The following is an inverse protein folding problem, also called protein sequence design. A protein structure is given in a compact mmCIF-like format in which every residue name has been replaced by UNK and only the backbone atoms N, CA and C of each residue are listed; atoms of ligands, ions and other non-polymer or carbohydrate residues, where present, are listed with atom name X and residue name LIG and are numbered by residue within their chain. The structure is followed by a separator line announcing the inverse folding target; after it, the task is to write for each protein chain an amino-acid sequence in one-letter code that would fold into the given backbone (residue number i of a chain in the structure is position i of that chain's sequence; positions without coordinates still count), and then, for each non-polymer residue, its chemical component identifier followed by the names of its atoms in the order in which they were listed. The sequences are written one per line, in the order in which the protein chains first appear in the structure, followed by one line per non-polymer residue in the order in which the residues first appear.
data_IF_109530727560
#
_entry.id   IF_109530727560
#
_cell.length_a   1.000
_cell.length_b   1.000
_cell.length_c   1.000
_cell.angle_alpha   90.00
_cell.angle_beta   90.00
_cell.angle_gamma   90.00
#
_symmetry.space_group_name_H-M   'P 1'
#
loop_
_entity.id
_entity.type
_entity.pdbx_description
1 polymer ?
#
# COMPACT_ATOMS: atom_id res chain seq x y z
N UNK A 1 -13.62 -36.04 2.03
CA UNK A 1 -13.73 -34.75 3.27
C UNK A 1 -11.72 -34.13 4.24
N UNK A 2 -11.08 -35.60 4.36
CA UNK A 2 -9.98 -35.52 4.78
C UNK A 2 -8.38 -35.19 4.46
N UNK A 3 -8.55 -35.26 3.08
CA UNK A 3 -7.17 -35.62 2.22
C UNK A 3 -6.02 -34.73 2.58
N UNK A 4 -4.91 -35.58 2.11
CA UNK A 4 -3.94 -34.26 2.10
C UNK A 4 -3.31 -34.42 0.57
N UNK A 5 -2.66 -32.93 0.21
CA UNK A 5 -2.23 -33.39 -1.06
C UNK A 5 -0.89 -32.16 -0.86
N UNK A 6 0.30 -32.75 -1.15
CA UNK A 6 1.67 -32.25 -1.11
C UNK A 6 2.11 -31.82 -2.35
N UNK A 7 2.10 -30.77 -3.13
CA UNK A 7 2.86 -30.51 -4.50
C UNK A 7 3.79 -29.41 -4.51
N UNK A 8 4.93 -29.96 -4.83
CA UNK A 8 6.24 -29.53 -4.88
C UNK A 8 6.89 -29.71 -6.53
N UNK A 9 7.72 -28.56 -6.36
CA UNK A 9 8.23 -27.91 -8.02
C UNK A 9 7.50 -28.33 -9.00
N UNK A 10 6.11 -28.19 -9.14
CA UNK A 10 5.27 -28.11 -10.54
C UNK A 10 4.68 -27.16 -10.66
N UNK A 11 4.29 -27.06 -12.16
CA UNK A 11 3.78 -25.98 -13.11
C UNK A 11 2.19 -25.82 -13.51
N UNK A 12 1.43 -25.74 -12.51
CA UNK A 12 -0.19 -25.63 -12.91
C UNK A 12 -0.51 -24.75 -13.49
N UNK A 13 -1.23 -25.17 -14.51
CA UNK A 13 -2.05 -24.17 -15.58
C UNK A 13 -3.50 -25.07 -16.47
N UNK A 14 -4.93 -23.97 -16.20
CA UNK A 14 -5.59 -24.44 -16.53
C UNK A 14 -6.43 -22.82 -17.25
N UNK A 15 -6.68 -23.23 -18.57
CA UNK A 15 -7.40 -22.01 -19.40
C UNK A 15 -8.52 -21.94 -18.80
N UNK A 16 -9.41 -22.66 -18.37
CA UNK A 16 -10.64 -22.98 -18.19
C UNK A 16 -11.45 -23.03 -16.57
N UNK A 17 -10.03 -23.50 -15.80
CA UNK A 17 -10.43 -23.90 -14.14
C UNK A 17 -9.33 -23.11 -12.97
N UNK A 18 -9.28 -23.90 -11.53
CA UNK A 18 -8.39 -23.45 -10.76
C UNK A 18 -7.24 -24.20 -11.19
N UNK A 19 -6.11 -24.19 -10.73
CA UNK A 19 -5.05 -25.17 -10.56
C UNK A 19 -4.81 -26.25 -9.14
N UNK A 20 -5.52 -25.27 -8.56
CA UNK A 20 -5.82 -26.35 -7.19
C UNK A 20 -6.85 -25.67 -6.41
N UNK A 21 -7.86 -26.77 -6.29
CA UNK A 21 -9.26 -26.82 -5.46
C UNK A 21 -9.06 -27.40 -4.11
N UNK A 22 -9.79 -26.96 -2.89
CA UNK A 22 -9.68 -27.96 -1.26
C UNK A 22 -11.13 -27.54 -1.18
N UNK A 23 -11.52 -28.77 -0.43
CA UNK A 23 -12.83 -28.52 -0.15
C UNK A 23 -12.86 -29.18 0.83
N UNK A 24 -14.19 -29.23 1.65
CA UNK A 24 -14.49 -29.82 3.11
C UNK A 24 -12.94 -29.64 4.05
N UNK A 25 -12.97 -30.38 4.85
CA UNK A 25 -11.90 -30.59 5.88
C UNK A 25 -10.20 -31.07 5.45
N UNK A 26 -10.08 -30.95 3.42
CA UNK A 26 -8.93 -31.18 3.07
C UNK A 26 -7.60 -30.22 3.31
N UNK A 27 -6.38 -31.04 2.86
CA UNK A 27 -5.19 -30.00 3.34
C UNK A 27 -4.52 -30.10 1.97
N UNK A 28 -3.96 -28.58 1.52
CA UNK A 28 -3.05 -28.85 0.34
C UNK A 28 -1.32 -27.92 1.51
N UNK A 29 -0.44 -29.09 0.43
CA UNK A 29 0.71 -27.77 0.82
C UNK A 29 1.54 -27.69 -0.74
N UNK A 30 1.56 -26.20 -1.06
CA UNK A 30 2.71 -25.99 -1.87
C UNK A 30 3.86 -25.02 -1.85
N UNK A 31 4.75 -26.02 -2.27
CA UNK A 31 6.10 -25.81 -2.57
C UNK A 31 6.81 -25.26 -3.65
N UNK A 32 7.72 -24.33 -3.89
CA UNK A 32 8.29 -24.32 -4.93
C UNK A 32 7.83 -24.42 -6.49
N UNK A 33 6.30 -24.03 -6.30
CA UNK A 33 5.81 -24.38 -8.01
C UNK A 33 4.88 -23.04 -8.49
N UNK A 34 5.03 -23.27 -9.64
CA UNK A 34 4.26 -22.12 -10.46
C UNK A 34 2.62 -22.04 -11.06
N UNK A 35 2.51 -21.46 -10.63
CA UNK A 35 0.76 -21.29 -11.35
C UNK A 35 0.61 -19.90 -12.19
N UNK A 36 0.18 -20.46 -13.42
CA UNK A 36 0.78 -19.42 -14.18
C UNK A 36 -1.19 -19.73 -15.57
N UNK A 37 -1.13 -18.88 -15.73
CA UNK A 37 -2.48 -18.62 -16.79
C UNK A 37 -4.06 -19.64 -16.55
N UNK A 38 -4.02 -19.69 -15.10
CA UNK A 38 -5.22 -20.06 -14.20
C UNK A 38 -6.88 -19.35 -14.95
N UNK A 39 -7.93 -19.73 -15.65
CA UNK A 39 -8.91 -19.12 -15.79
C UNK A 39 -9.72 -19.01 -14.84
N UNK A 40 -9.46 -19.47 -13.80
CA UNK A 40 -9.93 -19.07 -11.77
C UNK A 40 -9.59 -19.04 -11.36
N UNK A 41 -9.85 -18.76 -9.72
CA UNK A 41 -8.54 -18.75 -8.57
C UNK A 41 -7.33 -19.79 -8.84
N UNK A 42 -6.23 -19.39 -9.37
CA UNK A 42 -5.27 -20.47 -9.11
C UNK A 42 -5.32 -21.38 -7.94
N UNK A 43 -5.07 -20.96 -6.86
CA UNK A 43 -5.80 -22.01 -5.44
C UNK A 43 -7.21 -20.99 -5.01
N UNK A 44 -7.78 -22.34 -4.72
CA UNK A 44 -9.26 -21.84 -3.68
C UNK A 44 -9.12 -22.87 -2.79
N UNK A 45 -9.38 -22.36 -1.47
CA UNK A 45 -9.73 -22.87 -0.05
C UNK A 45 -11.23 -22.56 0.08
N UNK A 46 -11.79 -24.01 0.69
CA UNK A 46 -13.58 -23.94 0.90
C UNK A 46 -13.68 -24.28 2.39
N UNK A 47 -14.91 -24.35 2.60
CA UNK A 47 -15.17 -24.90 3.80
C UNK A 47 -14.63 -24.49 4.84
N UNK A 48 -13.72 -25.86 5.51
CA UNK A 48 -12.93 -25.99 7.06
C UNK A 48 -11.22 -26.15 6.27
N UNK A 49 -11.23 -26.40 4.96
CA UNK A 49 -9.55 -26.69 4.36
C UNK A 49 -8.90 -25.48 4.79
N UNK A 50 -7.52 -26.18 4.39
CA UNK A 50 -6.24 -25.46 5.26
C UNK A 50 -5.11 -25.78 3.78
N UNK A 51 -4.64 -24.53 3.57
CA UNK A 51 -3.82 -24.45 2.38
C UNK A 51 -2.16 -23.74 2.51
N UNK A 52 -1.28 -24.24 2.89
CA UNK A 52 0.59 -23.57 2.89
C UNK A 52 0.95 -23.32 1.81
N UNK A 53 1.18 -22.23 1.37
CA UNK A 53 1.55 -21.74 -0.09
C UNK A 53 3.00 -21.47 0.20
N UNK A 54 4.33 -22.17 0.24
CA UNK A 54 6.10 -21.03 0.64
C UNK A 54 6.24 -21.29 -1.09
N UNK A 55 7.02 -20.13 -0.89
CA UNK A 55 8.56 -20.49 -2.32
C UNK A 55 7.32 -20.57 -3.45
N UNK A 56 6.42 -19.79 -3.83
CA UNK A 56 5.70 -20.12 -5.05
C UNK A 56 5.46 -18.86 -5.82
N UNK A 57 5.13 -19.06 -7.32
CA UNK A 57 5.42 -18.17 -8.29
C UNK A 57 3.71 -18.27 -8.55
N UNK A 58 2.99 -17.03 -9.06
CA UNK A 58 1.81 -16.71 -9.11
C UNK A 58 1.94 -16.11 -10.08
N UNK A 59 1.58 -15.83 -11.62
CA UNK A 59 2.32 -15.17 -12.67
C UNK A 59 0.85 -15.45 -13.80
N UNK A 60 0.66 -14.12 -14.25
CA UNK A 60 -0.03 -14.26 -15.06
C UNK A 60 -1.46 -14.66 -15.41
N UNK A 61 -1.66 -15.16 -14.04
CA UNK A 61 -3.82 -15.93 -13.75
C UNK A 61 -4.25 -14.92 -14.70
N UNK A 62 -5.76 -15.33 -15.11
CA UNK A 62 -6.54 -14.38 -15.79
C UNK A 62 -7.75 -14.33 -14.74
N UNK A 63 -7.12 -15.00 -13.28
CA UNK A 63 -8.30 -14.35 -12.18
C UNK A 63 -7.52 -14.23 -10.82
N UNK A 64 -7.82 -14.34 -9.80
CA UNK A 64 -7.31 -14.20 -8.42
C UNK A 64 -6.60 -15.33 -8.12
N UNK A 65 -5.14 -15.15 -7.84
CA UNK A 65 -4.29 -15.85 -7.80
C UNK A 65 -4.45 -17.08 -6.25
N UNK A 66 -5.10 -16.55 -5.10
CA UNK A 66 -5.22 -17.12 -3.68
C UNK A 66 -6.44 -16.80 -2.93
N UNK A 67 -7.19 -17.85 -3.13
CA UNK A 67 -8.97 -17.36 -2.58
C UNK A 67 -9.01 -18.31 -1.72
N UNK A 68 -9.38 -17.70 -0.61
CA UNK A 68 -9.67 -18.39 0.65
C UNK A 68 -11.06 -17.88 1.54
N UNK A 69 -11.99 -18.89 1.51
CA UNK A 69 -13.26 -18.70 1.63
C UNK A 69 -13.91 -19.48 2.98
N UNK A 70 -15.14 -19.13 3.33
CA UNK A 70 -15.47 -19.74 4.81
C UNK A 70 -14.82 -19.80 5.87
N UNK A 71 -14.74 -21.02 6.60
CA UNK A 71 -13.74 -20.75 7.75
C UNK A 71 -12.49 -21.49 7.25
N UNK A 72 -11.95 -21.11 6.07
CA UNK A 72 -10.67 -22.17 5.44
C UNK A 72 -9.15 -21.15 5.88
N UNK A 73 -8.34 -21.59 6.36
CA UNK A 73 -7.22 -21.48 6.78
C UNK A 73 -6.04 -21.46 5.63
N UNK A 74 -5.49 -19.94 5.47
CA UNK A 74 -4.91 -19.63 3.99
C UNK A 74 -3.18 -19.41 4.48
N UNK A 75 -2.10 -20.17 4.93
CA UNK A 75 -0.95 -19.85 4.69
C UNK A 75 0.07 -19.08 3.36
N UNK A 76 0.20 -17.94 3.32
CA UNK A 76 0.94 -17.47 2.03
C UNK A 76 2.44 -17.05 2.38
N UNK A 77 3.33 -17.86 2.11
CA UNK A 77 4.55 -17.94 2.94
C UNK A 77 5.82 -17.25 1.34
N UNK A 78 6.72 -16.11 1.83
CA UNK A 78 8.25 -16.04 1.11
C UNK A 78 7.60 -16.39 -0.44
N UNK A 79 6.38 -15.77 -1.40
CA UNK A 79 5.65 -16.08 -2.40
C UNK A 79 5.70 -14.97 -3.41
N UNK A 80 5.83 -15.03 -4.75
CA UNK A 80 5.74 -14.27 -5.59
C UNK A 80 4.29 -14.15 -6.36
N UNK A 81 3.68 -13.04 -6.15
CA UNK A 81 2.18 -12.89 -6.55
C UNK A 81 2.15 -11.72 -7.55
N UNK A 82 2.47 -12.02 -9.38
CA UNK A 82 2.83 -11.06 -9.68
C UNK A 82 1.68 -10.59 -11.25
N UNK A 83 1.18 -9.72 -11.68
CA UNK A 83 0.82 -9.31 -12.91
C UNK A 83 -0.93 -10.34 -13.47
N UNK A 84 -1.12 -10.72 -12.24
CA UNK A 84 -2.82 -11.44 -11.91
C UNK A 84 -3.82 -10.16 -12.50
N UNK A 85 -4.66 -10.93 -12.86
CA UNK A 85 -5.61 -9.49 -13.72
C UNK A 85 -6.64 -9.52 -12.83
N UNK A 86 -6.70 -10.13 -11.50
CA UNK A 86 -7.95 -9.67 -10.24
C UNK A 86 -6.87 -9.66 -9.05
N UNK A 87 -7.17 -9.19 -7.86
CA UNK A 87 -6.27 -9.69 -6.64
C UNK A 87 -5.53 -10.39 -6.58
N UNK A 88 -4.56 -10.37 -5.91
CA UNK A 88 -3.36 -11.88 -5.66
C UNK A 88 -3.82 -12.19 -4.28
N UNK A 89 -4.06 -11.76 -3.58
CA UNK A 89 -5.10 -12.72 -2.03
C UNK A 89 -6.45 -11.89 -1.84
N UNK A 90 -7.06 -13.02 -2.05
CA UNK A 90 -8.13 -12.79 -0.92
C UNK A 90 -9.09 -13.38 -0.12
N UNK A 91 -9.62 -13.29 0.76
CA UNK A 91 -10.42 -13.99 1.96
C UNK A 91 -11.47 -13.50 1.98
N UNK A 92 -12.33 -14.38 2.76
CA UNK A 92 -14.06 -13.80 2.88
C UNK A 92 -14.35 -14.66 3.67
N UNK A 93 -15.65 -14.65 4.21
CA UNK A 93 -16.44 -15.37 5.20
C UNK A 93 -15.42 -14.94 6.49
N UNK A 94 -15.49 -16.15 7.14
CA UNK A 94 -14.34 -16.01 8.27
C UNK A 94 -12.89 -16.62 7.73
N UNK A 95 -12.53 -16.70 7.02
CA UNK A 95 -11.46 -17.07 6.75
C UNK A 95 -10.04 -16.57 7.65
N UNK A 96 -9.31 -17.38 7.83
CA UNK A 96 -8.44 -16.85 8.62
C UNK A 96 -6.61 -17.44 7.98
N UNK A 97 -5.59 -16.71 8.13
CA UNK A 97 -4.44 -16.86 7.83
C UNK A 97 -3.31 -16.35 8.58
N UNK A 98 -2.05 -16.52 7.51
CA UNK A 98 -1.04 -15.65 7.52
C UNK A 98 -0.34 -15.85 6.04
N UNK A 99 -0.19 -14.34 5.81
CA UNK A 99 0.68 -13.43 4.61
C UNK A 99 1.75 -13.33 4.50
N UNK A 100 2.65 -13.91 4.93
CA UNK A 100 3.84 -13.27 5.41
C UNK A 100 5.43 -13.46 4.25
N UNK A 101 5.89 -11.94 4.38
CA UNK A 101 7.51 -12.57 3.38
C UNK A 101 6.87 -12.45 1.87
N UNK A 102 5.74 -12.35 1.39
CA UNK A 102 5.66 -12.16 -0.02
C UNK A 102 5.39 -10.68 -0.72
N UNK A 103 5.80 -10.94 -2.57
CA UNK A 103 6.08 -10.19 -3.00
C UNK A 103 4.62 -10.10 -4.01
N UNK A 104 4.15 -9.23 -3.75
CA UNK A 104 2.67 -8.64 -4.43
C UNK A 104 3.29 -7.15 -5.21
N UNK A 105 2.86 -8.33 -7.02
CA UNK A 105 3.60 -6.47 -7.39
C UNK A 105 2.53 -6.66 -8.85
N UNK A 106 2.35 -5.74 -9.07
CA UNK A 106 1.41 -4.93 -10.75
C UNK A 106 0.66 -6.35 -10.89
N UNK A 107 -0.37 -6.14 -10.04
CA UNK A 107 -1.78 -7.22 -9.93
C UNK A 107 -2.88 -6.16 -10.55
N UNK A 108 -3.69 -6.40 -11.18
CA UNK A 108 -4.84 -5.25 -12.07
C UNK A 108 -5.81 -5.34 -10.61
N UNK A 109 -6.37 -5.93 -9.94
CA UNK A 109 -6.87 -6.13 -9.09
C UNK A 109 -6.32 -5.34 -7.39
N UNK A 110 -6.70 -5.71 -6.37
CA UNK A 110 -5.99 -5.55 -5.45
C UNK A 110 -4.71 -6.21 -4.46
N UNK A 111 -3.69 -5.86 -4.35
CA UNK A 111 -2.41 -7.10 -3.83
C UNK A 111 -3.64 -7.72 -3.00
N UNK A 112 -3.64 -7.61 -2.02
CA UNK A 112 -4.99 -8.22 -0.57
C UNK A 112 -5.70 -7.81 -0.42
N UNK A 113 -7.37 -8.30 -0.79
CA UNK A 113 -8.63 -8.18 -0.29
C UNK A 113 -9.53 -8.98 0.88
N UNK A 114 -9.78 -8.04 1.98
CA UNK A 114 -10.25 -8.59 2.79
C UNK A 114 -11.79 -8.37 2.97
N UNK A 115 -12.30 -9.20 3.22
CA UNK A 115 -13.99 -9.46 3.21
C UNK A 115 -15.34 -10.08 4.84
N UNK A 116 -16.27 -9.21 4.67
CA UNK A 116 -17.00 -9.82 5.76
C UNK A 116 -15.93 -10.03 6.87
N UNK A 117 -15.76 -11.48 7.76
CA UNK A 117 -14.93 -11.21 9.14
C UNK A 117 -13.81 -11.88 9.34
N UNK A 118 -12.94 -11.79 7.70
CA UNK A 118 -11.90 -12.39 7.46
C UNK A 118 -10.84 -11.28 8.07
N UNK A 119 -10.18 -12.35 9.07
CA UNK A 119 -9.17 -11.53 10.03
C UNK A 119 -7.43 -12.44 9.69
N UNK A 120 -7.10 -12.20 9.00
CA UNK A 120 -5.60 -12.57 8.70
C UNK A 120 -4.46 -11.75 9.51
N UNK A 121 -3.66 -12.02 9.64
CA UNK A 121 -2.10 -11.48 10.01
C UNK A 121 -1.38 -11.34 8.55
N UNK A 122 -1.04 -10.09 8.46
CA UNK A 122 -0.67 -9.86 7.04
C UNK A 122 0.95 -8.88 7.65
N UNK A 123 2.00 -9.78 7.09
CA UNK A 123 3.70 -9.26 8.05
C UNK A 123 4.50 -9.54 6.66
N UNK A 124 5.18 -8.50 7.11
CA UNK A 124 6.39 -7.88 6.26
C UNK A 124 6.37 -8.45 4.55
N UNK A 125 4.97 -8.40 4.18
CA UNK A 125 5.08 -8.28 2.72
C UNK A 125 5.02 -7.24 1.78
N UNK A 126 6.03 -7.08 0.68
CA UNK A 126 6.35 -6.15 -0.43
C UNK A 126 4.60 -5.69 -1.32
N UNK A 127 4.67 -4.88 -1.41
CA UNK A 127 3.45 -4.34 -2.45
C UNK A 127 4.07 -3.31 -3.38
N UNK A 128 3.87 -3.49 -4.86
CA UNK A 128 4.36 -2.70 -5.93
C UNK A 128 3.30 -2.42 -7.14
N UNK A 129 3.23 -1.35 -7.63
CA UNK A 129 2.73 -1.38 -8.70
C UNK A 129 1.18 -1.22 -9.27
N UNK A 130 0.02 -1.43 -7.75
CA UNK A 130 -0.91 -2.12 -7.86
C UNK A 130 -1.62 -0.90 -8.71
N UNK A 131 -2.59 -0.90 -8.85
CA UNK A 131 -3.31 0.51 -9.82
C UNK A 131 -4.67 0.52 -8.80
N UNK A 132 -5.13 -0.74 -8.25
CA UNK A 132 -6.06 -0.35 -7.01
C UNK A 132 -5.44 -0.59 -5.66
N UNK A 133 -6.09 -0.65 -4.33
CA UNK A 133 -5.96 -0.40 -2.96
C UNK A 133 -4.96 -1.69 -3.18
N UNK A 134 -3.34 -1.24 -2.29
CA UNK A 134 -2.42 -2.40 -2.58
C UNK A 134 -3.05 -3.29 -1.18
N UNK A 135 -3.92 -3.27 -0.50
CA UNK A 135 -4.04 -4.03 0.79
C UNK A 135 -6.08 -2.46 0.98
N UNK A 136 -6.85 -3.74 0.77
CA UNK A 136 -8.03 -3.64 1.15
C UNK A 136 -8.70 -4.14 2.41
N UNK A 137 -9.24 -3.84 3.11
CA UNK A 137 -10.07 -4.24 4.26
C UNK A 137 -11.41 -3.55 4.44
N UNK A 138 -12.52 -4.52 4.58
CA UNK A 138 -14.02 -3.91 4.19
C UNK A 138 -14.77 -5.49 5.50
N UNK A 139 -16.18 -4.49 5.37
CA UNK A 139 -17.00 -5.53 6.42
C UNK A 139 -16.23 -5.59 8.12
N UNK A 140 -16.20 -6.28 8.78
CA UNK A 140 -16.28 -6.67 9.94
C UNK A 140 -14.84 -7.03 10.31
N UNK A 141 -13.66 -7.17 9.97
CA UNK A 141 -12.63 -7.63 9.24
C UNK A 141 -11.72 -7.55 10.40
N UNK A 142 -11.18 -7.65 11.59
CA UNK A 142 -9.84 -7.67 12.59
C UNK A 142 -8.99 -7.96 12.21
N UNK A 143 -8.36 -7.97 10.70
CA UNK A 143 -6.99 -8.16 10.49
C UNK A 143 -5.53 -7.14 11.25
N UNK A 144 -4.54 -7.98 11.12
CA UNK A 144 -3.45 -7.39 11.90
C UNK A 144 -2.09 -7.20 10.78
N UNK A 145 -1.79 -6.20 10.30
CA UNK A 145 -1.39 -5.50 8.88
C UNK A 145 0.08 -4.81 9.36
N UNK A 146 1.18 -5.92 9.84
CA UNK A 146 2.29 -5.40 10.30
C UNK A 146 3.61 -5.21 9.81
N UNK A 147 4.40 -4.50 9.27
CA UNK A 147 5.17 -4.45 9.06
C UNK A 147 5.81 -4.36 7.48
N UNK A 148 4.55 -4.35 6.78
CA UNK A 148 4.34 -4.21 5.63
C UNK A 148 5.11 -3.02 4.77
N UNK A 149 6.14 -3.07 3.65
CA UNK A 149 6.11 -1.76 2.85
C UNK A 149 4.94 -2.10 1.37
N UNK A 150 4.67 -0.82 1.39
CA UNK A 150 4.05 -0.22 0.13
C UNK A 150 4.40 0.99 -0.37
N UNK A 151 5.15 0.52 -1.51
CA UNK A 151 5.72 1.53 -2.14
C UNK A 151 5.64 1.70 -4.06
N UNK A 152 5.69 2.89 -4.32
CA UNK A 152 5.58 3.07 -5.47
C UNK A 152 3.94 2.39 -6.96
N UNK A 153 3.27 2.42 -5.57
CA UNK A 153 2.22 1.49 -6.28
C UNK A 153 0.90 3.27 -6.51
N UNK A 154 0.43 3.04 -7.56
CA UNK A 154 -0.57 4.20 -8.63
C UNK A 154 -2.09 4.08 -7.87
N UNK A 155 -2.28 3.37 -6.99
CA UNK A 155 -3.39 2.91 -6.66
C UNK A 155 -3.49 3.41 -5.10
N UNK A 156 -4.37 3.49 -3.67
CA UNK A 156 -4.09 3.85 -2.61
C UNK A 156 -3.39 2.29 -2.53
N UNK A 157 -2.72 3.06 -0.88
CA UNK A 157 -1.79 2.31 -0.18
C UNK A 157 -2.35 1.31 0.75
N UNK A 158 -3.45 1.55 1.49
CA UNK A 158 -4.71 0.59 2.33
C UNK A 158 -5.79 1.47 2.70
N UNK A 159 -6.54 0.75 2.46
CA UNK A 159 -8.14 1.46 2.63
C UNK A 159 -9.04 0.21 3.90
N UNK A 160 -9.58 0.95 4.64
CA UNK A 160 -10.29 0.36 5.56
C UNK A 160 -11.42 1.16 5.72
N UNK A 161 -12.68 0.05 5.99
CA UNK A 161 -14.28 0.27 5.40
C UNK A 161 -14.94 -0.36 5.99
N UNK A 162 -16.45 -0.04 5.61
CA UNK A 162 -17.31 -1.07 6.64
C UNK A 162 -17.08 -0.77 7.99
N UNK A 163 -17.26 -1.58 8.86
CA UNK A 163 -17.50 -1.71 10.40
C UNK A 163 -16.13 -2.43 10.68
N UNK A 164 -15.15 -2.56 10.16
CA UNK A 164 -13.95 -3.29 10.16
C UNK A 164 -12.91 -2.64 11.28
N UNK A 165 -12.29 -3.20 12.03
CA UNK A 165 -11.15 -3.02 13.04
C UNK A 165 -9.71 -3.48 13.16
N UNK A 166 -9.31 -3.37 11.96
CA UNK A 166 -7.66 -3.76 11.76
C UNK A 166 -6.63 -3.08 13.01
N UNK A 167 -5.90 -3.34 13.05
CA UNK A 167 -4.18 -3.40 13.70
C UNK A 167 -3.18 -2.65 12.75
N UNK A 168 -3.02 -1.52 12.25
CA UNK A 168 -2.20 -1.16 11.34
C UNK A 168 -0.86 -0.73 11.67
N UNK A 169 -0.24 -1.51 12.19
CA UNK A 169 0.75 -0.95 13.08
C UNK A 169 2.69 -1.20 12.01
N UNK A 170 4.00 -0.47 12.00
CA UNK A 170 4.71 -0.63 11.46
C UNK A 170 5.15 -0.60 10.18
N UNK A 171 4.09 -0.14 9.51
CA UNK A 171 4.14 -0.06 7.86
C UNK A 171 4.45 1.24 7.25
N UNK A 172 5.21 0.86 6.50
CA UNK A 172 5.90 1.43 5.87
C UNK A 172 5.52 1.79 4.53
N UNK A 173 4.61 3.28 4.17
CA UNK A 173 3.91 3.56 2.79
C UNK A 173 4.63 4.54 2.17
N UNK A 174 5.32 4.74 1.36
CA UNK A 174 6.57 5.36 0.39
C UNK A 174 5.80 5.76 -0.93
N UNK A 175 6.18 6.60 -1.55
CA UNK A 175 5.77 7.38 -3.32
C UNK A 175 4.63 6.29 -3.40
N UNK A 176 3.75 6.31 -3.06
CA UNK A 176 2.43 5.66 -3.88
C UNK A 176 1.64 7.11 -4.49
N UNK A 177 0.85 6.68 -5.23
CA UNK A 177 0.35 7.36 -6.28
C UNK A 177 1.39 8.41 -6.41
N UNK A 178 2.13 8.85 -6.48
CA UNK A 178 3.21 9.51 -7.28
C UNK A 178 3.43 8.77 -8.72
N UNK A 179 2.65 10.12 -9.29
CA UNK A 179 2.60 9.72 -10.99
C UNK A 179 3.94 9.83 -11.20
N UNK A 180 4.29 8.75 -12.27
CA UNK A 180 5.96 8.90 -12.65
C UNK A 180 6.14 10.17 -13.52
N UNK A 181 6.54 10.97 -12.30
CA UNK A 181 7.66 12.27 -12.79
C UNK A 181 8.41 10.75 -13.91
N UNK A 182 9.21 12.18 -15.13
CA UNK A 182 9.65 11.26 -15.95
C UNK A 182 10.63 10.50 -15.40
N UNK A 183 11.45 10.61 -14.84
CA UNK A 183 12.47 9.95 -13.39
C UNK A 183 12.13 8.46 -13.33
N UNK A 184 10.84 8.02 -12.90
CA UNK A 184 10.34 6.74 -12.32
C UNK A 184 10.29 5.82 -13.53
N UNK A 185 9.67 6.34 -14.91
CA UNK A 185 9.42 5.66 -16.04
C UNK A 185 10.84 5.56 -16.64
N UNK A 186 12.01 6.53 -16.71
CA UNK A 186 13.31 6.57 -16.97
C UNK A 186 14.05 5.54 -15.82
N UNK A 187 13.68 5.41 -14.89
CA UNK A 187 14.19 4.22 -13.95
C UNK A 187 13.70 2.87 -14.76
N UNK A 188 12.54 2.68 -14.65
CA UNK A 188 11.80 1.49 -15.39
C UNK A 188 12.28 1.54 -16.45
N UNK A 189 12.91 2.11 -17.24
CA UNK A 189 13.20 2.22 -18.71
C UNK A 189 14.68 1.45 -18.57
N UNK A 190 15.80 1.62 -17.70
CA UNK A 190 16.82 1.96 -17.74
C UNK A 190 16.73 0.20 -17.10
N UNK A 191 15.91 0.09 -15.70
CA UNK A 191 15.84 -1.33 -15.35
C UNK A 191 15.68 -2.59 -15.96
N UNK A 192 14.62 -2.62 -17.29
CA UNK A 192 13.79 -3.08 -18.12
C UNK A 192 15.25 -3.18 -19.56
N UNK A 193 15.94 -2.06 -19.45
CA UNK A 193 16.91 -2.28 -20.55
C UNK A 193 18.36 -2.92 -20.07
N UNK A 194 18.50 -2.97 -19.00
CA UNK A 194 19.31 -3.68 -18.09
C UNK A 194 18.70 -5.05 -18.08
N UNK A 195 17.92 -5.30 -18.16
CA UNK A 195 17.42 -6.77 -18.74
C UNK A 195 17.55 -7.30 -19.41
N UNK A 196 17.13 -6.60 -20.54
CA UNK A 196 17.47 -7.00 -21.70
C UNK A 196 19.11 -7.33 -22.41
N UNK A 197 19.74 -6.28 -21.86
CA UNK A 197 21.01 -6.11 -21.94
C UNK A 197 21.63 -7.64 -21.56
N UNK A 198 21.38 -8.12 -20.60
CA UNK A 198 22.28 -9.39 -19.13
C UNK A 198 21.12 -10.21 -19.93
N UNK A 199 19.16 -10.85 -20.75
CA UNK A 199 19.40 -11.40 -21.68
C UNK A 199 19.80 -11.67 -22.82
N UNK A 200 20.12 -10.67 -23.61
CA UNK A 200 21.15 -10.78 -24.81
C UNK A 200 22.53 -11.41 -24.41
N UNK A 201 23.11 -11.21 -23.70
CA UNK A 201 24.76 -11.90 -23.40
C UNK A 201 24.47 -12.67 -23.05
N UNK A 202 23.39 -13.19 -22.23
CA UNK A 202 23.06 -15.08 -22.03
C UNK A 202 22.92 -15.59 -23.40
N UNK A 203 22.21 -15.00 -24.65
CA UNK A 203 21.82 -15.81 -25.59
C UNK A 203 23.24 -15.95 -26.19
N UNK A 204 24.16 -14.85 -26.50
CA UNK A 204 24.98 -15.10 -27.20
C UNK A 204 25.91 -15.93 -26.46
N UNK A 205 26.30 -15.78 -24.99
CA UNK A 205 26.82 -16.66 -25.00
C UNK A 205 26.32 -18.54 -25.38
N UNK A 206 25.01 -18.77 -25.10
CA UNK A 206 24.56 -20.07 -25.25
C UNK A 206 25.10 -20.20 -26.96
N UNK A 207 24.58 -19.43 -28.02
CA UNK A 207 25.16 -18.97 -29.31
C UNK A 207 26.28 -19.83 -29.41
N UNK A 208 27.41 -18.94 -28.97
CA UNK A 208 28.69 -19.23 -29.04
C UNK A 208 28.90 -20.94 -28.31
N UNK A 209 28.27 -21.34 -27.70
CA UNK A 209 28.65 -22.38 -26.98
C UNK A 209 28.14 -23.54 -27.75
N UNK A 210 26.99 -23.15 -28.86
CA UNK A 210 26.16 -24.24 -29.88
C UNK A 210 27.54 -24.44 -30.95
N UNK A 211 28.22 -23.01 -31.72
CA UNK A 211 28.88 -23.12 -32.48
C UNK A 211 30.12 -23.82 -31.88
N UNK A 212 30.18 -24.22 -30.71
CA UNK A 212 32.06 -24.27 -30.22
C UNK A 212 31.49 -26.27 -30.78
N UNK A 213 30.27 -26.29 -29.73
CA UNK A 213 29.66 -27.80 -29.83
C UNK A 213 29.73 -28.52 -31.36
N UNK A 214 29.64 -27.41 -32.37
CA UNK A 214 28.97 -27.83 -33.68
C UNK A 214 30.64 -27.92 -34.54
N UNK A 215 31.46 -27.16 -34.28
CA UNK A 215 32.86 -27.30 -34.44
C UNK A 215 33.62 -28.41 -33.48
N UNK A 216 33.33 -29.61 -33.18
CA UNK A 216 33.96 -30.00 -32.18
C UNK A 216 33.30 -31.73 -33.02
N UNK A 217 34.55 -32.33 -33.39
CA UNK A 217 34.42 -33.20 -34.48
C UNK A 217 34.13 -34.42 -33.76
N UNK A 218 34.08 -34.40 -32.55
CA UNK A 218 33.99 -35.72 -31.30
C UNK A 218 32.60 -35.25 -30.53
N UNK A 219 31.78 -34.45 -31.02
CA UNK A 219 30.57 -34.03 -29.89
C UNK A 219 29.59 -34.84 -30.34
N UNK A 220 28.65 -35.49 -29.16
CA UNK A 220 27.52 -36.63 -29.16
C UNK A 220 26.24 -35.99 -29.68
N UNK A 221 25.56 -36.35 -30.70
CA UNK A 221 24.21 -35.74 -31.30
C UNK A 221 23.66 -35.52 -30.49
N UNK A 222 23.51 -35.95 -28.60
CA UNK A 222 22.68 -35.41 -27.87
C UNK A 222 22.98 -34.14 -27.73
N UNK A 223 24.39 -34.05 -26.96
CA UNK A 223 24.81 -32.60 -27.00
C UNK A 223 24.57 -31.43 -27.97
N UNK A 224 24.95 -32.07 -28.73
CA UNK A 224 24.57 -30.58 -30.06
C UNK A 224 23.05 -30.17 -30.19
N UNK A 225 21.78 -31.22 -29.86
CA UNK A 225 20.49 -30.94 -29.71
C UNK A 225 20.42 -30.23 -28.69
N UNK A 226 20.92 -30.20 -27.34
CA UNK A 226 20.66 -30.08 -26.30
C UNK A 226 21.26 -28.60 -26.21
N UNK A 227 22.21 -28.18 -27.21
CA UNK A 227 22.73 -26.60 -27.17
C UNK A 227 22.10 -26.10 -27.86
N UNK A 228 21.63 -26.24 -29.15
CA UNK A 228 20.30 -26.17 -29.85
C UNK A 228 19.56 -25.46 -29.35
N UNK A 229 17.95 -26.43 -27.94
CA UNK A 229 17.39 -25.81 -27.60
C UNK A 229 17.86 -24.86 -26.73
N UNK A 230 19.02 -24.90 -25.98
CA UNK A 230 19.48 -23.58 -24.85
C UNK A 230 19.65 -22.25 -25.48
N UNK A 231 20.47 -22.39 -26.30
CA UNK A 231 20.38 -21.65 -27.38
C UNK A 231 19.15 -20.53 -28.11
N UNK A 232 17.96 -21.67 -28.14
CA UNK A 232 17.19 -20.75 -29.08
C UNK A 232 15.77 -20.30 -27.76
N UNK A 233 16.09 -20.82 -26.72
CA UNK A 233 15.16 -20.91 -25.35
C UNK A 233 16.40 -19.32 -24.97
N UNK A 234 17.17 -19.04 -24.81
CA UNK A 234 17.72 -17.97 -24.58
C UNK A 234 17.69 -16.97 -25.58
N UNK A 235 17.09 -17.26 -26.67
CA UNK A 235 16.86 -15.85 -27.51
C UNK A 235 15.01 -15.21 -27.53
N UNK A 236 14.60 -16.67 -27.03
CA UNK A 236 12.66 -16.43 -26.89
C UNK A 236 12.89 -15.53 -25.21
N UNK A 237 13.58 -15.96 -24.29
CA UNK A 237 13.71 -14.81 -22.85
C UNK A 237 14.13 -13.47 -23.40
N UNK A 238 15.48 -13.45 -24.38
CA UNK A 238 16.04 -12.27 -24.72
C UNK A 238 14.31 -11.36 -25.46
N UNK A 239 13.66 -11.82 -26.33
CA UNK A 239 12.65 -11.71 -26.98
C UNK A 239 11.84 -10.66 -25.87
N UNK A 240 11.45 -11.67 -25.54
CA UNK A 240 10.10 -11.57 -23.98
C UNK A 240 10.79 -10.20 -23.66
N UNK A 241 12.10 -10.14 -23.04
CA UNK A 241 12.10 -9.23 -21.56
C UNK A 241 12.12 -7.38 -23.13
N UNK A 242 13.00 -8.02 -24.29
CA UNK A 242 12.54 -6.79 -25.24
C UNK A 242 11.45 -5.91 -25.45
N UNK A 243 10.23 -7.19 -25.57
CA UNK A 243 8.37 -6.74 -25.21
C UNK A 243 8.54 -5.93 -24.23
N UNK A 244 8.90 -6.25 -23.02
CA UNK A 244 8.51 -5.48 -21.97
C UNK A 244 8.82 -4.06 -21.88
N UNK A 245 10.43 -4.16 -22.97
CA UNK A 245 10.55 -2.51 -22.82
C UNK A 245 9.82 -2.03 -23.70
N UNK A 246 9.37 -2.04 -24.63
CA UNK A 246 9.09 -1.81 -25.52
C UNK A 246 7.20 -1.24 -24.96
N UNK A 247 6.52 -2.14 -24.41
CA UNK A 247 5.28 -1.86 -23.27
C UNK A 247 5.06 -0.83 -22.20
N UNK A 248 6.72 0.04 -22.37
CA UNK A 248 6.75 1.29 -21.52
C UNK A 248 6.06 2.33 -22.17
N UNK A 249 4.84 2.89 -22.24
CA UNK A 249 4.22 3.80 -22.68
C UNK A 249 4.75 5.16 -22.61
N UNK A 250 4.95 6.23 -23.24
CA UNK A 250 5.29 7.76 -22.94
C UNK A 250 4.64 8.44 -22.71
N UNK A 251 4.65 9.00 -21.12
CA UNK A 251 3.87 9.54 -20.21
C UNK A 251 2.82 10.53 -20.96
N UNK A 252 1.42 10.42 -20.98
CA UNK A 252 0.59 11.59 -21.20
C UNK A 252 -0.27 11.24 -20.38
N UNK A 253 -0.47 11.95 -18.89
CA UNK A 253 -1.08 11.83 -18.00
C UNK A 253 -2.41 12.89 -17.93
N UNK A 254 -3.74 12.27 -18.23
CA UNK A 254 -5.09 12.86 -18.17
C UNK A 254 -4.84 12.67 -16.36
N UNK A 255 -5.48 14.95 -15.86
CA UNK A 255 -5.35 14.83 -14.58
C UNK A 255 -6.71 14.38 -14.05
N UNK A 256 -6.87 12.46 -13.55
CA UNK A 256 -8.16 12.47 -12.62
C UNK A 256 -8.51 13.40 -11.69
N UNK A 257 -9.41 14.49 -11.91
CA UNK A 257 -9.93 15.00 -10.73
C UNK A 257 -10.77 14.19 -9.78
N UNK A 258 -10.37 13.57 -8.70
CA UNK A 258 -10.88 12.67 -7.71
C UNK A 258 -10.77 13.06 -6.44
N UNK A 259 -11.35 13.05 -5.34
CA UNK A 259 -10.90 13.18 -4.05
C UNK A 259 -10.43 12.36 -3.10
N UNK A 260 -9.93 10.69 -3.77
CA UNK A 260 -9.69 9.65 -3.33
C UNK A 260 -7.86 9.35 -3.52
N UNK A 261 -6.97 10.19 -3.23
CA UNK A 261 -5.48 10.46 -3.25
C UNK A 261 -4.89 10.32 -2.03
N UNK A 262 -4.91 8.71 -1.59
CA UNK A 262 -3.80 9.14 0.71
C UNK A 262 -3.46 7.82 0.23
N UNK A 263 -2.13 7.82 0.83
CA UNK A 263 -1.74 6.74 1.28
C UNK A 263 -2.51 5.74 2.50
N UNK A 264 -3.30 6.15 3.12
CA UNK A 264 -4.49 5.85 3.99
C UNK A 264 -5.84 6.60 3.95
N UNK A 265 -6.77 5.45 3.81
CA UNK A 265 -8.06 5.77 3.73
C UNK A 265 -8.99 4.69 4.89
N UNK A 266 -9.63 5.56 5.81
CA UNK A 266 -10.21 5.16 6.75
C UNK A 266 -11.94 6.07 6.22
N UNK A 267 -12.77 5.02 6.92
CA UNK A 267 -14.05 5.18 5.75
C UNK A 267 -15.24 4.39 6.55
N UNK A 268 -16.38 4.90 5.88
CA UNK A 268 -17.87 4.72 6.94
C UNK A 268 -18.00 4.31 8.25
N UNK A 269 -17.75 3.49 8.93
CA UNK A 269 -17.76 2.93 10.37
C UNK A 269 -16.74 2.67 11.17
N UNK A 270 -15.36 2.59 10.20
CA UNK A 270 -14.49 1.91 10.75
C UNK A 270 -13.35 2.49 11.71
N UNK A 271 -12.93 1.16 12.63
CA UNK A 271 -12.32 1.86 13.72
C UNK A 271 -11.12 1.06 13.58
N UNK A 272 -9.90 1.43 13.22
CA UNK A 272 -9.08 0.63 13.16
C UNK A 272 -7.88 1.83 13.46
N UNK A 273 -6.70 0.67 14.74
CA UNK A 273 -5.41 1.13 15.47
C UNK A 273 -4.66 1.36 14.64
N UNK A 274 -4.40 2.91 13.98
CA UNK A 274 -3.17 2.77 13.26
C UNK A 274 -2.35 3.55 13.52
N UNK A 275 -0.50 2.54 14.33
CA UNK A 275 0.12 2.66 14.91
C UNK A 275 1.49 2.57 14.25
N UNK A 276 2.63 3.90 14.97
CA UNK A 276 3.71 3.24 14.62
C UNK A 276 4.09 3.14 13.50
N UNK A 277 3.49 3.87 12.27
CA UNK A 277 3.95 3.75 10.83
C UNK A 277 4.52 4.84 10.15
N UNK A 278 5.26 4.57 9.24
CA UNK A 278 6.12 5.93 8.49
C UNK A 278 5.15 5.92 7.10
N UNK A 279 4.80 7.19 7.09
CA UNK A 279 4.22 7.59 5.15
C UNK A 279 5.58 8.48 4.77
N UNK A 280 5.57 8.31 4.09
CA UNK A 280 6.61 8.92 3.03
C UNK A 280 6.48 9.71 1.52
N UNK A 281 6.02 10.82 1.68
CA UNK A 281 6.39 10.93 -0.02
C UNK A 281 5.25 10.89 -0.98
N UNK A 282 4.18 10.23 -0.40
CA UNK A 282 2.92 10.46 -1.23
C UNK A 282 2.10 10.95 -1.34
N UNK A 283 1.52 11.20 -2.98
CA UNK A 283 0.78 11.81 -4.27
C UNK A 283 -0.20 12.00 -3.43
N UNK A 284 -0.25 12.77 -2.30
CA UNK A 284 -1.71 12.92 -2.11
C UNK A 284 -2.13 13.12 -0.63
N UNK A 285 -2.96 12.90 0.21
CA UNK A 285 -3.31 12.99 1.75
C UNK A 285 -2.44 11.78 2.34
N UNK A 286 -1.65 11.73 3.29
CA UNK A 286 -0.91 10.92 4.32
C UNK A 286 -2.15 9.58 4.83
N UNK A 287 -3.31 10.42 6.00
CA UNK A 287 -4.18 9.83 6.00
C UNK A 287 -5.13 10.48 5.97
N UNK A 288 -6.40 10.07 5.09
CA UNK A 288 -7.68 10.69 5.15
C UNK A 288 -8.46 9.44 5.98
N UNK A 289 -9.33 10.18 6.59
CA UNK A 289 -10.51 9.88 7.47
C UNK A 289 -11.71 10.86 6.72
N UNK A 290 -12.81 9.66 6.75
CA UNK A 290 -14.12 10.54 6.45
C UNK A 290 -15.58 9.59 6.65
N UNK A 291 -16.53 10.45 6.52
CA UNK A 291 -17.45 9.30 6.93
C UNK A 291 -18.28 9.03 8.02
N UNK A 292 -18.30 8.55 9.25
CA UNK A 292 -18.62 8.29 10.40
C UNK A 292 -17.16 7.37 11.10
N UNK A 293 -16.49 7.42 10.60
CA UNK A 293 -15.17 6.55 10.76
C UNK A 293 -14.79 7.21 12.41
N UNK A 294 -13.78 5.80 13.12
CA UNK A 294 -12.97 6.45 14.27
C UNK A 294 -12.10 5.65 14.52
N UNK A 295 -10.95 6.23 13.63
CA UNK A 295 -10.02 5.36 13.86
C UNK A 295 -8.91 6.17 15.39
N UNK A 296 -7.84 5.19 15.69
CA UNK A 296 -7.47 5.55 16.80
C UNK A 296 -6.00 6.16 16.20
N UNK A 297 -5.38 7.10 15.92
CA UNK A 297 -4.00 7.11 14.96
C UNK A 297 -3.03 7.78 16.50
N UNK A 298 -1.85 7.07 16.38
CA UNK A 298 -1.22 7.00 17.66
C UNK A 298 0.36 6.60 16.68
N UNK A 299 1.41 7.61 17.65
CA UNK A 299 2.87 7.48 17.26
C UNK A 299 3.56 7.30 16.06
N UNK A 300 2.66 7.83 14.72
CA UNK A 300 2.94 7.87 13.26
C UNK A 300 4.00 9.13 13.04
N UNK A 301 4.41 8.48 11.96
CA UNK A 301 5.46 9.71 11.40
C UNK A 301 5.22 9.87 9.90
N UNK A 302 4.48 11.19 9.27
CA UNK A 302 4.09 11.42 7.91
C UNK A 302 4.26 13.15 7.93
N UNK A 303 5.34 12.70 6.62
CA UNK A 303 6.24 13.80 6.01
C UNK A 303 6.43 13.78 4.47
N UNK A 304 6.52 14.68 3.55
CA UNK A 304 6.76 15.08 2.22
C UNK A 304 5.54 14.69 1.59
N UNK A 305 4.34 14.79 2.02
CA UNK A 305 3.10 15.22 1.10
C UNK A 305 3.10 16.22 0.46
N UNK A 306 2.24 15.97 -0.65
CA UNK A 306 2.25 16.86 -1.81
C UNK A 306 0.56 17.49 -0.95
N UNK A 307 0.13 16.74 -0.23
CA UNK A 307 -1.77 17.66 -0.09
C UNK A 307 -1.02 17.09 1.69
N UNK A 308 -2.06 17.81 2.54
CA UNK A 308 -2.40 17.65 4.33
C UNK A 308 -2.22 16.26 4.60
N UNK A 309 -0.96 16.27 5.74
CA UNK A 309 -0.96 14.93 5.96
C UNK A 309 -1.87 13.99 6.78
N UNK A 310 -2.92 14.83 7.53
CA UNK A 310 -4.11 14.23 7.63
C UNK A 310 -5.48 14.95 7.26
N UNK A 311 -6.08 14.23 7.15
CA UNK A 311 -7.30 15.12 6.92
C UNK A 311 -8.60 14.41 7.29
N UNK A 312 -9.56 15.14 8.22
CA UNK A 312 -10.70 14.77 8.62
C UNK A 312 -12.05 14.99 8.13
N UNK A 313 -13.09 14.67 7.76
CA UNK A 313 -14.33 14.99 6.94
C UNK A 313 -15.37 14.38 7.38
N UNK A 314 -16.41 14.66 7.09
CA UNK A 314 -18.06 14.13 7.38
C UNK A 314 -18.05 14.48 8.94
N UNK A 315 -18.33 13.41 9.37
CA UNK A 315 -19.02 12.98 10.71
C UNK A 315 -17.94 12.18 11.66
N UNK A 316 -16.92 12.49 11.24
CA UNK A 316 -15.61 11.87 11.94
C UNK A 316 -15.52 11.89 13.07
N UNK A 317 -15.09 11.01 14.10
CA UNK A 317 -14.44 11.02 15.83
C UNK A 317 -13.32 10.43 16.01
N UNK A 318 -12.24 10.81 15.91
CA UNK A 318 -10.70 10.34 15.71
C UNK A 318 -10.07 10.68 17.06
N UNK A 319 -9.00 9.73 17.38
CA UNK A 319 -7.90 10.15 18.18
C UNK A 319 -6.80 10.29 17.34
N UNK A 320 -6.28 10.99 17.73
CA UNK A 320 -4.55 12.13 16.80
C UNK A 320 -3.88 11.74 18.28
N UNK A 321 -2.77 11.30 18.46
CA UNK A 321 -2.03 11.40 19.74
C UNK A 321 -0.73 11.13 19.16
N UNK A 322 0.17 11.90 19.91
CA UNK A 322 1.91 11.52 19.71
C UNK A 322 2.14 11.51 18.27
N UNK A 323 1.63 11.91 17.14
CA UNK A 323 2.25 11.45 15.90
C UNK A 323 3.06 12.70 15.81
N UNK A 324 3.89 12.10 14.90
CA UNK A 324 5.13 13.38 14.32
C UNK A 324 4.61 13.75 12.57
N UNK A 325 4.56 14.91 12.74
CA UNK A 325 3.89 15.46 11.48
C UNK A 325 4.87 16.74 10.46
N UNK A 326 5.77 16.24 9.56
CA UNK A 326 6.84 16.98 9.41
C UNK A 326 6.96 17.64 7.82
N UNK A 327 7.35 18.68 7.47
CA UNK A 327 8.12 18.70 5.89
C UNK A 327 7.04 18.48 4.93
N UNK A 328 5.97 18.86 4.94
CA UNK A 328 3.91 18.39 4.26
C UNK A 328 4.04 19.74 3.58
N UNK A 329 3.91 19.83 2.13
CA UNK A 329 3.88 21.10 1.45
C UNK A 329 2.07 21.31 1.25
N UNK A 330 1.27 20.70 2.36
CA UNK A 330 0.09 21.20 2.24
C UNK A 330 -0.55 21.56 3.80
N UNK A 331 -1.32 21.82 4.85
CA UNK A 331 -1.95 20.98 5.91
C UNK A 331 -1.32 20.23 6.95
N UNK A 332 -1.23 20.40 8.18
CA UNK A 332 -0.40 19.15 8.61
C UNK A 332 -1.87 18.05 8.60
N UNK A 333 -2.69 19.02 9.80
CA UNK A 333 -4.64 18.35 9.79
C UNK A 333 -5.20 19.68 9.49
N UNK A 334 -5.91 18.47 8.75
CA UNK A 334 -7.25 19.47 8.25
C UNK A 334 -9.00 18.77 8.92
N UNK A 335 -9.04 19.34 9.61
CA UNK A 335 -10.98 19.04 9.90
C UNK A 335 -11.91 20.18 9.74
N UNK A 336 -13.05 19.26 8.84
CA UNK A 336 -13.61 19.82 7.93
C UNK A 336 -14.94 19.34 8.52
N UNK A 337 -16.38 19.88 7.66
CA UNK A 337 -17.72 19.54 7.61
C UNK A 337 -17.84 19.03 9.19
N UNK A 338 -18.69 18.55 10.08
CA UNK A 338 -18.91 18.25 10.75
C UNK A 338 -17.97 17.03 12.07
N UNK A 339 -16.72 17.13 11.37
CA UNK A 339 -15.78 16.47 12.11
C UNK A 339 -15.29 16.41 13.67
N UNK A 340 -15.01 15.54 14.69
CA UNK A 340 -14.83 16.04 15.79
C UNK A 340 -13.89 15.49 16.43
N UNK A 341 -12.92 15.63 16.31
CA UNK A 341 -11.58 15.09 16.55
C UNK A 341 -10.85 15.43 18.11
N UNK A 342 -10.42 14.14 18.74
CA UNK A 342 -9.26 14.81 19.83
C UNK A 342 -7.67 14.80 19.20
N UNK A 343 -7.43 15.84 18.97
CA UNK A 343 -6.07 16.27 18.82
C UNK A 343 -4.93 16.69 19.62
N UNK A 344 -3.91 15.76 20.18
CA UNK A 344 -2.92 15.42 21.21
C UNK A 344 -1.47 15.22 21.17
N UNK A 345 -0.73 15.76 22.00
CA UNK A 345 0.48 15.54 22.07
C UNK A 345 1.31 15.25 20.68
N UNK A 346 0.76 16.05 19.56
CA UNK A 346 1.17 15.70 18.08
C UNK A 346 1.84 17.11 18.28
N UNK A 347 3.39 16.50 17.50
CA UNK A 347 4.42 17.03 16.86
C UNK A 347 4.33 17.76 15.45
N UNK A 348 3.74 18.92 14.88
CA UNK A 348 3.50 19.38 13.87
C UNK A 348 4.82 20.68 13.22
N UNK A 349 5.52 20.07 12.48
CA UNK A 349 7.00 21.34 11.91
C UNK A 349 6.68 21.47 10.45
N UNK A 350 7.31 22.80 10.00
CA UNK A 350 7.68 22.76 8.46
C UNK A 350 6.70 22.65 7.41
N UNK A 351 5.20 22.93 8.17
CA UNK A 351 4.21 22.49 7.10
C UNK A 351 4.28 23.72 6.06
N UNK A 352 3.54 23.72 4.78
CA UNK A 352 3.70 24.54 3.74
C UNK A 352 2.48 25.57 3.50
N UNK A 353 1.31 24.90 4.13
CA UNK A 353 -0.13 25.55 4.63
C UNK A 353 0.26 25.37 6.52
N UNK A 354 -1.21 25.99 7.20
CA UNK A 354 -1.58 25.82 8.67
C UNK A 354 -0.79 24.78 9.11
N UNK A 355 -0.61 24.48 10.14
CA UNK A 355 -0.47 23.21 10.95
C UNK A 355 -1.14 22.41 11.44
N UNK A 356 -2.62 23.04 11.82
CA UNK A 356 -3.46 22.80 11.93
C UNK A 356 -4.33 24.01 11.32
N UNK A 357 -5.64 23.60 10.70
CA UNK A 357 -7.00 24.05 10.46
C UNK A 357 -8.47 23.05 10.78
N UNK A 358 -8.76 24.07 11.19
CA UNK A 358 -10.38 23.73 11.79
C UNK A 358 -11.40 24.50 10.63
N UNK A 359 -11.76 23.95 10.04
CA UNK A 359 -12.85 24.71 9.00
C UNK A 359 -14.68 24.27 8.98
N UNK A 360 -15.34 24.75 8.74
CA UNK A 360 -16.90 24.74 7.91
C UNK A 360 -17.65 24.35 9.87
N UNK A 361 -18.42 23.78 10.00
CA UNK A 361 -19.11 23.12 11.47
C UNK A 361 -18.23 22.50 12.00
N UNK A 362 -16.76 22.23 11.96
CA UNK A 362 -16.16 20.98 12.61
C UNK A 362 -15.62 21.93 14.01
N UNK A 363 -15.66 20.62 14.65
CA UNK A 363 -15.38 20.83 16.45
C UNK A 363 -13.60 19.99 16.74
N UNK A 364 -14.15 19.83 18.27
CA UNK A 364 -13.34 18.69 18.96
C UNK A 364 -12.03 19.56 19.59
N UNK A 365 -11.11 18.95 20.35
CA UNK A 365 -10.12 19.52 21.18
C UNK A 365 -8.98 19.35 20.80
N UNK A 366 -8.43 20.52 20.42
CA UNK A 366 -6.54 20.03 19.62
C UNK A 366 -5.53 20.66 21.36
N UNK A 367 -5.43 19.66 21.79
CA UNK A 367 -4.61 19.95 22.90
C UNK A 367 -2.62 19.49 23.26
N UNK A 368 -2.20 20.33 24.30
CA UNK A 368 -1.20 19.83 24.50
C UNK A 368 -0.42 19.21 23.11
N UNK A 369 -0.42 20.33 22.21
CA UNK A 369 0.20 19.91 20.39
C UNK A 369 1.55 20.78 20.60
N UNK A 370 2.39 20.39 19.90
CA UNK A 370 3.56 21.51 19.62
C UNK A 370 3.73 21.82 18.41
N UNK A 371 3.93 22.76 17.57
CA UNK A 371 3.69 23.60 16.29
C UNK A 371 4.70 24.09 16.27
N UNK A 372 6.18 23.71 15.59
CA UNK A 372 7.26 24.48 15.31
C UNK A 372 7.72 24.88 13.98
N UNK A 373 8.15 25.99 13.78
CA UNK A 373 8.51 26.31 12.04
C UNK A 373 7.81 26.26 11.13
N UNK A 374 6.64 25.97 11.39
CA UNK A 374 5.63 26.07 10.02
C UNK A 374 5.54 27.24 9.06
N UNK A 375 5.71 27.16 7.89
CA UNK A 375 5.56 28.02 6.81
C UNK A 375 4.31 29.44 7.02
N UNK A 376 3.71 28.80 7.84
CA UNK A 376 1.99 29.78 7.59
C UNK A 376 1.65 29.71 9.19
N UNK A 377 0.64 29.61 9.38
CA UNK A 377 0.01 30.00 10.79
C UNK A 377 -0.17 28.39 11.66
N UNK A 378 -0.06 28.53 12.97
CA UNK A 378 -0.07 27.01 13.79
C UNK A 378 -1.35 26.57 13.69
N UNK A 379 -2.26 27.53 13.94
CA UNK A 379 -3.43 26.60 14.09
C UNK A 379 -4.50 27.88 13.64
N UNK A 380 -5.52 27.52 12.61
CA UNK A 380 -6.16 28.47 12.00
C UNK A 380 -7.70 27.68 12.28
N UNK A 381 -8.83 28.43 12.71
CA UNK A 381 -9.60 28.21 12.51
C UNK A 381 -10.54 29.30 11.80
N UNK A 382 -11.82 28.53 10.79
CA UNK A 382 -12.14 29.16 9.84
C UNK A 382 -13.98 29.09 9.95
N UNK A 383 -14.58 29.66 9.16
CA UNK A 383 -16.34 29.31 9.05
C UNK A 383 -16.91 29.70 10.44
N UNK A 384 -17.82 28.07 10.39
CA UNK A 384 -18.77 28.08 12.00
C UNK A 384 -18.27 27.33 12.73
N UNK A 385 -16.64 27.15 12.89
CA UNK A 385 -15.81 26.17 13.30
C UNK A 385 -16.11 26.36 14.85
N UNK A 386 -15.80 25.46 15.86
CA UNK A 386 -16.31 25.65 17.58
C UNK A 386 -15.10 24.62 18.37
N UNK A 387 -14.06 24.55 17.68
CA UNK A 387 -12.77 24.23 18.61
C UNK A 387 -12.38 24.49 20.25
N UNK A 388 -12.08 23.31 20.70
CA UNK A 388 -11.41 23.72 22.12
C UNK A 388 -10.31 23.60 21.97
N UNK A 389 -9.20 24.78 22.04
CA UNK A 389 -7.37 25.21 21.40
C UNK A 389 -6.98 25.15 22.88
N UNK A 390 -6.44 24.74 23.95
CA UNK A 390 -6.35 24.55 24.97
C UNK A 390 -4.52 23.78 25.00
N UNK A 391 -3.92 24.48 25.87
CA UNK A 391 -2.55 23.95 26.11
C UNK A 391 -1.57 23.59 25.00
N UNK A 392 -1.84 24.44 23.68
CA UNK A 392 -1.14 24.12 22.97
C UNK A 392 0.19 25.29 22.77
N UNK A 393 1.23 24.82 22.43
CA UNK A 393 2.62 25.53 22.31
C UNK A 393 2.96 25.57 20.90
N UNK A 394 3.18 26.83 20.41
CA UNK A 394 3.54 27.54 19.23
C UNK A 394 4.57 28.40 19.00
N UNK A 395 5.50 28.00 18.19
CA UNK A 395 6.77 28.76 18.19
C UNK A 395 7.25 28.63 16.56
N UNK A 396 7.71 30.02 16.61
CA UNK A 396 8.18 30.32 15.07
C UNK A 396 8.79 31.62 14.71
N UNK A 397 9.15 31.85 13.65
CA UNK A 397 9.99 33.96 13.49
C UNK A 397 8.29 34.11 12.66
N UNK A 398 7.28 33.76 12.77
CA UNK A 398 6.26 34.20 12.10
C UNK A 398 5.12 35.06 12.93
N UNK A 399 4.43 36.16 12.62
CA UNK A 399 3.66 37.23 13.51
C UNK A 399 2.10 36.82 14.07
N UNK A 400 1.55 35.43 13.44
CA UNK A 400 0.50 34.78 13.62
C UNK A 400 0.32 33.61 14.15
N UNK A 401 0.40 33.24 15.02
CA UNK A 401 0.65 31.61 15.81
C UNK A 401 -1.09 30.93 15.70
N UNK A 402 -1.89 31.44 16.54
CA UNK A 402 -3.22 31.06 16.46
C UNK A 402 -4.54 32.61 15.58
N UNK A 403 -4.97 31.82 14.73
CA UNK A 403 -6.36 32.54 14.04
C UNK A 403 -7.75 32.09 14.07
N UNK A 404 -8.13 33.13 14.60
CA UNK A 404 -9.92 32.91 14.28
C UNK A 404 -10.68 33.78 13.47
N UNK A 405 -10.98 33.24 12.18
CA UNK A 405 -11.50 34.31 11.57
C UNK A 405 -12.97 33.70 10.54
N UNK A 406 -13.36 34.35 9.96
CA UNK A 406 -14.93 34.05 9.27
C UNK A 406 -16.28 33.53 9.90
N UNK A 407 -15.85 34.67 11.30
CA UNK A 407 -17.21 34.17 12.17
C UNK A 407 -16.95 32.60 12.69
N UNK A 408 -15.62 32.54 12.98
CA UNK A 408 -14.93 31.27 14.03
C UNK A 408 -15.54 31.80 15.09
N UNK A 409 -15.80 30.69 16.23
CA UNK A 409 -15.66 31.36 17.53
C UNK A 409 -15.10 29.49 18.43
N UNK A 410 -14.90 29.54 19.29
CA UNK A 410 -14.39 28.70 20.17
C UNK A 410 -13.41 28.90 21.89
N UNK A 411 -13.06 27.61 22.22
CA UNK A 411 -12.28 28.49 23.08
C UNK A 411 -11.24 28.04 23.71
N UNK A 412 -10.32 29.09 23.70
CA UNK A 412 -8.71 29.61 23.80
C UNK A 412 -8.33 29.25 25.08
N UNK A 413 -7.59 28.38 25.54
CA UNK A 413 -6.88 28.48 26.85
C UNK A 413 -5.42 27.64 26.90
N UNK A 414 -4.58 28.59 27.87
CA UNK A 414 -3.16 28.25 28.66
C UNK A 414 -2.64 28.10 26.98
N UNK A 415 -2.70 28.53 26.07
CA UNK A 415 -1.79 28.50 24.75
C UNK A 415 -0.27 28.86 24.49
N UNK A 416 0.57 28.52 24.68
CA UNK A 416 1.54 29.09 24.89
C UNK A 416 2.06 29.55 23.24
N UNK A 417 2.30 30.78 22.79
CA UNK A 417 2.85 32.05 21.31
C UNK A 417 3.98 32.00 21.62
N UNK A 418 5.19 31.45 21.25
CA UNK A 418 6.63 31.81 21.45
C UNK A 418 7.01 32.44 20.00
N UNK A 419 7.89 33.83 19.96
CA UNK A 419 8.22 34.47 19.07
C UNK A 419 9.06 33.72 18.45
N UNK A 420 10.07 33.61 17.10
CA UNK A 420 11.00 33.08 17.55
C UNK A 420 12.10 33.86 17.53
N UNK A 421 13.60 33.64 18.05
CA UNK A 421 14.49 34.40 18.48
C UNK A 421 15.11 35.45 17.69
N UNK A 422 14.25 35.88 16.50
CA UNK A 422 14.61 37.03 15.53
C UNK A 422 13.94 38.00 15.24
N UNK A 423 12.56 37.56 15.60
CA UNK A 423 11.34 38.85 15.90
C UNK A 423 11.25 40.04 16.91
N UNK A 424 11.32 41.57 16.42
CA UNK A 424 11.35 42.35 17.11
C UNK A 424 9.75 42.04 17.28
N UNK A 425 9.40 42.46 19.20
CA UNK A 425 8.01 42.47 20.32
C UNK A 425 7.55 43.46 19.47
N UNK A 426 6.48 43.29 19.07
CA UNK A 426 5.08 44.52 19.04
C UNK A 426 4.25 43.70 20.03
#
# INVERSE_FOLDING_TARGET
DEGSACIADCTLTSRRSSGVAVVGAARVTLVGSTLTGNGKPAVVLKDTSSGVVRTCSFTGNRHIAVLGRQESRLEVLESTLSRNRMAAVVLRDKALGVIKGNILESNEGCGIELCDEASPLIEANTFRGHTMPAIMVRGRSAAKLTDNLLEANLGIGIIVSGSSRPEVTGNRLRQNRKRSSTAQVEQRRIDAQVKVLQASKKAEAATATLDAVAASLSAPPAAAARARELASAAWVEAAAAADEVAAIAPGVGAASKGSKRAAIIVQDESAPLVKSNTLEGNDGYGILVCNAARPTVEDNELHNHSRPAIALRDKTECMLRGNRLHDNEGFGIIVCDEANPTVEQNELCRHGKAAILVKDTASGVLRSNRLVENYSVGICVSGDAHPIVEDNTCSGDRQLHIVFQDGAAGVLRRNRALAGAGGEPL
#
